data_IF_053318827422
#
_entry.id   IF_053318827422
#
_cell.length_a   1.000
_cell.length_b   1.000
_cell.length_c   1.000
_cell.angle_alpha   90.00
_cell.angle_beta   90.00
_cell.angle_gamma   90.00
#
_symmetry.space_group_name_H-M   'P 1'
#
loop_
_entity.id
_entity.type
_entity.pdbx_description
1 polymer ?
#
# COMPACT_ATOMS: atom_id res chain seq x y z
N UNK A 1 0.48 63.17 79.96
CA UNK A 1 1.37 62.57 80.45
C UNK A 1 0.83 61.79 81.50
N UNK A 2 0.60 60.17 81.11
CA UNK A 2 0.89 58.81 82.40
C UNK A 2 -1.03 58.27 82.30
N UNK A 3 -1.10 57.17 81.25
CA UNK A 3 -1.36 55.61 82.00
C UNK A 3 -3.06 56.22 82.03
N UNK A 4 -3.39 54.81 81.21
CA UNK A 4 -4.45 53.40 81.72
C UNK A 4 -5.87 53.91 81.98
N UNK A 5 -7.03 52.80 81.19
CA UNK A 5 -8.20 52.30 81.36
C UNK A 5 -9.22 53.56 81.48
N UNK A 6 -10.99 53.09 81.15
CA UNK A 6 -10.97 51.26 81.00
C UNK A 6 -11.85 50.53 80.09
N UNK A 7 -11.69 49.74 80.32
CA UNK A 7 -13.16 48.97 79.16
C UNK A 7 -13.86 49.09 78.67
N UNK A 8 -14.74 48.98 78.22
CA UNK A 8 -16.39 48.80 77.51
C UNK A 8 -16.84 48.04 76.65
N UNK A 9 -17.51 46.77 76.96
CA UNK A 9 -18.79 45.77 75.68
C UNK A 9 -19.16 46.55 74.92
N UNK A 10 -18.87 46.07 74.06
CA UNK A 10 -19.73 46.13 72.35
C UNK A 10 -20.59 44.85 72.02
N UNK A 11 -21.55 45.13 71.56
CA UNK A 11 -22.77 44.59 71.52
C UNK A 11 -22.17 43.31 69.91
N UNK A 12 -23.09 42.18 70.23
CA UNK A 12 -22.95 41.49 68.39
C UNK A 12 -23.74 42.27 67.12
N UNK A 13 -23.09 42.42 66.21
CA UNK A 13 -23.98 42.41 65.10
C UNK A 13 -23.23 41.43 64.04
N UNK A 14 -24.16 40.55 63.40
CA UNK A 14 -23.99 39.40 62.42
C UNK A 14 -23.77 40.53 61.12
N UNK A 15 -22.59 40.35 60.00
CA UNK A 15 -22.83 40.59 58.93
C UNK A 15 -22.40 39.23 58.30
N UNK A 16 -23.38 39.03 57.43
CA UNK A 16 -23.46 37.66 56.26
C UNK A 16 -22.27 38.50 55.26
N UNK A 17 -20.78 37.46 55.03
CA UNK A 17 -20.08 37.44 53.91
C UNK A 17 -20.86 36.24 52.43
N UNK A 18 -20.14 37.20 51.67
CA UNK A 18 -20.89 36.30 50.49
C UNK A 18 -19.58 35.86 49.50
N UNK A 19 -19.40 34.70 49.91
CA UNK A 19 -18.05 33.97 49.21
C UNK A 19 -18.42 33.95 47.89
N UNK A 20 -17.85 34.68 47.13
CA UNK A 20 -17.94 34.73 45.17
C UNK A 20 -16.97 32.94 45.32
N UNK A 21 -17.67 32.20 44.47
CA UNK A 21 -16.70 31.26 43.81
C UNK A 21 -16.43 31.79 42.42
N UNK A 22 -14.95 30.71 42.10
CA UNK A 22 -14.09 30.83 40.98
C UNK A 22 -14.82 30.12 39.90
N UNK A 23 -15.17 30.66 38.89
CA UNK A 23 -15.35 30.30 37.55
C UNK A 23 -14.77 29.11 37.23
N UNK A 24 -15.05 27.98 37.32
CA UNK A 24 -14.47 26.63 36.24
C UNK A 24 -14.29 26.84 35.00
N UNK A 25 -13.47 27.15 34.16
CA UNK A 25 -12.87 27.09 33.27
C UNK A 25 -13.40 25.62 32.21
N UNK A 26 -14.34 25.28 31.59
CA UNK A 26 -15.39 24.50 30.64
C UNK A 26 -14.04 23.92 29.59
N UNK A 27 -13.02 22.78 30.37
CA UNK A 27 -12.23 22.21 29.00
C UNK A 27 -13.14 21.86 27.96
N UNK A 28 -13.26 22.33 26.92
CA UNK A 28 -13.85 21.53 25.60
C UNK A 28 -13.54 20.68 25.59
N UNK A 29 -14.02 18.90 24.93
CA UNK A 29 -13.69 18.38 24.86
C UNK A 29 -12.88 17.91 23.41
N UNK A 30 -11.28 17.79 23.51
CA UNK A 30 -11.16 17.30 21.95
C UNK A 30 -12.02 16.57 21.60
N UNK A 31 -12.06 16.55 19.94
CA UNK A 31 -13.17 15.73 18.88
C UNK A 31 -12.23 14.52 19.18
N UNK A 32 -13.24 13.39 19.43
CA UNK A 32 -12.57 12.27 19.24
C UNK A 32 -12.67 11.92 17.63
N UNK A 33 -11.71 12.17 17.33
CA UNK A 33 -11.52 11.92 15.65
C UNK A 33 -12.18 10.38 15.73
N UNK A 34 -13.57 10.13 14.96
CA UNK A 34 -14.23 8.92 14.56
C UNK A 34 -13.02 8.41 13.71
N UNK A 35 -13.18 6.87 14.55
CA UNK A 35 -11.94 5.94 14.23
C UNK A 35 -12.10 5.67 12.63
N UNK A 36 -10.61 5.68 11.98
CA UNK A 36 -10.88 5.53 10.97
C UNK A 36 -11.32 3.91 10.15
N UNK A 37 -11.56 3.91 9.24
CA UNK A 37 -11.86 2.42 8.78
C UNK A 37 -10.80 2.03 7.25
N UNK A 38 -10.89 1.04 7.06
CA UNK A 38 -9.87 0.21 6.06
C UNK A 38 -10.62 0.00 4.99
N UNK A 39 -11.29 0.81 3.94
CA UNK A 39 -12.28 0.47 2.70
C UNK A 39 -11.41 0.09 1.72
N UNK A 40 -10.46 -0.19 1.50
CA UNK A 40 -9.47 -1.04 0.45
C UNK A 40 -8.56 -1.98 1.04
N UNK A 41 -9.41 -3.22 1.59
CA UNK A 41 -8.62 -4.04 2.36
C UNK A 41 -7.99 -4.91 1.08
N UNK A 42 -6.65 -5.35 1.08
CA UNK A 42 -6.02 -5.60 -0.46
C UNK A 42 -5.32 -6.55 -0.18
N UNK A 43 -4.90 -7.50 -1.17
CA UNK A 43 -4.24 -8.33 -1.52
C UNK A 43 -3.57 -8.38 -3.42
N UNK A 44 -2.04 -8.41 -2.96
CA UNK A 44 -1.47 -8.28 -4.50
C UNK A 44 -1.27 -10.19 -4.90
N UNK A 45 -2.20 -10.00 -6.09
CA UNK A 45 -1.96 -11.71 -6.56
C UNK A 45 -1.66 -12.07 -7.63
N UNK A 46 -0.91 -11.18 -8.37
CA UNK A 46 -0.30 -10.91 -9.42
C UNK A 46 0.34 -12.82 -9.85
N UNK A 47 1.09 -13.31 -8.94
CA UNK A 47 1.30 -14.54 -9.23
C UNK A 47 0.49 -16.11 -9.07
N UNK A 48 -0.67 -15.50 -8.34
CA UNK A 48 -1.51 -16.35 -8.36
C UNK A 48 -2.64 -17.45 -9.78
N UNK A 49 -2.28 -16.35 -10.76
CA UNK A 49 -2.74 -17.13 -12.24
C UNK A 49 -1.40 -18.31 -12.84
N UNK A 50 -0.61 -17.74 -12.63
CA UNK A 50 0.90 -18.81 -13.16
C UNK A 50 0.52 -20.07 -12.04
N UNK A 51 0.60 -20.03 -10.78
CA UNK A 51 0.86 -20.88 -10.05
C UNK A 51 -0.45 -21.97 -9.96
N UNK A 52 -2.14 -21.50 -10.16
CA UNK A 52 -3.06 -22.61 -10.78
C UNK A 52 -2.96 -22.98 -12.09
N UNK A 53 -2.24 -22.30 -13.29
CA UNK A 53 -1.44 -22.65 -14.42
C UNK A 53 -0.52 -23.54 -14.06
N UNK A 54 0.00 -23.93 -13.55
CA UNK A 54 0.70 -25.11 -12.82
C UNK A 54 0.10 -25.94 -12.14
N UNK A 55 -0.76 -25.88 -11.57
CA UNK A 55 -1.54 -26.60 -10.80
C UNK A 55 -1.39 -26.82 -9.23
N UNK A 56 -0.89 -25.32 -8.90
CA UNK A 56 -1.41 -25.38 -7.20
C UNK A 56 -2.19 -25.27 -6.71
N UNK A 57 -2.34 -25.81 -5.61
CA UNK A 57 -3.52 -26.09 -4.75
C UNK A 57 -4.40 -25.23 -3.37
N UNK A 58 -4.88 -24.57 -3.23
CA UNK A 58 -5.32 -23.40 -2.06
C UNK A 58 -5.99 -24.19 -1.23
N UNK A 59 -6.01 -24.02 0.07
CA UNK A 59 -6.71 -24.22 0.71
C UNK A 59 -7.20 -24.11 2.13
N UNK A 60 -8.45 -23.83 2.44
CA UNK A 60 -9.20 -22.66 3.74
C UNK A 60 -8.37 -23.42 5.05
N UNK A 61 -8.98 -22.87 5.81
CA UNK A 61 -8.63 -23.12 7.55
C UNK A 61 -9.38 -24.61 7.56
N UNK A 62 -10.61 -24.81 6.81
CA UNK A 62 -10.48 -26.23 7.31
C UNK A 62 -10.21 -27.34 6.39
N UNK A 63 -8.75 -27.03 5.89
CA UNK A 63 -8.66 -27.69 5.15
C UNK A 63 -9.10 -28.11 3.81
N UNK A 64 -10.25 -27.07 3.67
CA UNK A 64 -11.27 -27.12 2.05
C UNK A 64 -10.10 -26.78 1.12
N UNK A 65 -10.46 -27.85 -0.32
CA UNK A 65 -9.58 -27.12 -1.42
C UNK A 65 -10.74 -26.14 -1.80
N UNK A 66 -10.06 -24.57 -2.15
CA UNK A 66 -10.72 -23.62 -2.73
C UNK A 66 -9.73 -22.62 -3.75
N UNK A 67 -10.74 -21.89 -4.57
CA UNK A 67 -10.18 -21.09 -5.01
C UNK A 67 -9.50 -20.05 -4.25
N UNK A 68 -7.70 -19.23 -4.26
CA UNK A 68 -7.04 -18.69 -3.65
C UNK A 68 -8.20 -17.47 -2.91
N UNK A 69 -8.68 -16.81 -4.60
CA UNK A 69 -9.54 -15.29 -4.23
C UNK A 69 -10.96 -15.04 -3.07
N UNK A 70 -11.32 -16.67 -3.24
CA UNK A 70 -12.62 -17.08 -2.21
C UNK A 70 -11.76 -17.22 -1.19
N UNK A 71 -10.80 -17.90 -0.92
CA UNK A 71 -10.06 -18.17 0.15
C UNK A 71 -10.11 -16.43 1.27
N UNK A 72 -9.24 -15.51 0.19
CA UNK A 72 -8.91 -14.49 0.43
C UNK A 72 -10.33 -13.63 0.98
N UNK A 73 -10.92 -14.08 0.44
CA UNK A 73 -12.31 -13.05 0.33
C UNK A 73 -13.01 -13.25 2.02
N UNK A 74 -12.84 -14.73 1.90
CA UNK A 74 -13.16 -15.18 3.20
C UNK A 74 -12.34 -14.94 4.89
N UNK A 75 -11.24 -14.31 4.29
CA UNK A 75 -10.59 -13.57 5.64
C UNK A 75 -10.72 -12.33 5.24
N UNK A 76 -11.29 -11.67 4.58
CA UNK A 76 -11.88 -10.22 4.49
C UNK A 76 -10.95 -9.34 3.14
N UNK A 77 -10.65 -9.93 2.39
CA UNK A 77 -10.02 -9.18 0.87
C UNK A 77 -11.59 -9.13 0.31
N UNK A 78 -11.35 -7.35 -0.01
CA UNK A 78 -12.71 -6.61 -0.82
C UNK A 78 -11.84 -5.86 -2.56
N UNK A 79 -10.20 -5.89 -2.33
CA UNK A 79 -9.67 -5.33 -3.03
C UNK A 79 -8.60 -6.39 -3.79
N UNK A 80 -8.55 -6.35 -4.93
CA UNK A 80 -7.26 -7.46 -5.70
C UNK A 80 -6.47 -6.07 -6.54
N UNK A 81 -4.79 -6.00 -6.15
CA UNK A 81 -3.94 -5.65 -6.99
C UNK A 81 -3.45 -6.29 -7.89
N UNK A 82 -3.25 -5.89 -9.04
CA UNK A 82 -2.20 -6.98 -10.14
C UNK A 82 -1.91 -5.78 -10.71
N UNK A 83 -0.19 -6.54 -11.00
CA UNK A 83 0.66 -5.89 -11.88
C UNK A 83 0.60 -6.20 -13.00
N UNK A 84 1.18 -5.10 -14.12
CA UNK A 84 1.50 -5.03 -15.44
C UNK A 84 2.38 -4.52 -15.92
N UNK A 85 3.12 -5.33 -16.84
CA UNK A 85 4.18 -5.56 -17.58
C UNK A 85 3.69 -5.13 -18.66
N UNK A 86 4.91 -4.39 -19.46
CA UNK A 86 4.92 -3.94 -20.82
C UNK A 86 4.69 -5.45 -22.17
N UNK A 87 6.42 -5.64 -22.02
CA UNK A 87 6.50 -7.60 -22.84
C UNK A 87 7.06 -8.41 -21.71
N UNK A 88 6.86 -8.52 -20.66
CA UNK A 88 7.39 -9.60 -20.03
C UNK A 88 8.30 -10.43 -20.72
N UNK A 89 9.24 -11.31 -20.70
CA UNK A 89 10.03 -12.77 -21.49
C UNK A 89 9.12 -14.01 -20.80
N UNK A 90 8.92 -14.03 -19.91
CA UNK A 90 7.67 -15.08 -19.41
C UNK A 90 6.36 -15.00 -20.00
N UNK A 91 6.01 -14.28 -20.40
CA UNK A 91 4.71 -14.12 -20.73
C UNK A 91 3.41 -13.81 -19.46
N UNK A 92 3.71 -13.95 -18.29
CA UNK A 92 2.87 -13.12 -16.83
C UNK A 92 3.09 -12.36 -16.85
N UNK A 93 2.23 -11.83 -16.60
CA UNK A 93 1.95 -10.19 -15.71
C UNK A 93 1.46 -9.45 -16.95
N UNK A 94 1.63 -9.66 -17.72
CA UNK A 94 1.49 -9.51 -19.33
C UNK A 94 -0.40 -8.58 -19.49
N UNK A 95 -0.44 -7.31 -20.28
CA UNK A 95 -1.94 -7.40 -20.36
C UNK A 95 -2.93 -8.27 -20.64
N UNK A 96 -2.96 -9.40 -21.73
CA UNK A 96 -3.38 -10.53 -22.27
C UNK A 96 -3.74 -10.93 -20.68
N UNK A 97 -3.00 -11.78 -19.54
CA UNK A 97 -2.53 -11.98 -18.80
C UNK A 97 -3.78 -11.66 -17.13
N UNK A 98 -3.35 -10.08 -17.26
CA UNK A 98 -3.90 -9.12 -16.56
C UNK A 98 -5.59 -8.93 -16.98
N UNK A 99 -5.88 -8.74 -17.94
CA UNK A 99 -7.34 -9.21 -18.72
C UNK A 99 -8.03 -10.04 -18.27
N UNK A 100 -7.49 -11.23 -18.41
CA UNK A 100 -7.93 -12.70 -18.28
C UNK A 100 -8.20 -12.81 -16.91
N UNK A 101 -7.13 -12.42 -15.68
CA UNK A 101 -7.44 -12.78 -14.35
C UNK A 101 -8.09 -11.27 -13.89
N UNK A 102 -8.42 -10.50 -14.41
CA UNK A 102 -9.57 -9.11 -14.16
C UNK A 102 -10.65 -10.41 -14.46
N UNK A 103 -11.16 -11.20 -14.88
CA UNK A 103 -12.57 -11.31 -15.11
C UNK A 103 -12.54 -12.38 -13.84
N UNK A 104 -11.76 -13.45 -13.73
CA UNK A 104 -12.17 -13.97 -12.32
C UNK A 104 -12.21 -13.08 -10.82
N UNK A 105 -11.46 -12.03 -11.01
CA UNK A 105 -11.41 -11.26 -9.66
C UNK A 105 -12.68 -10.37 -9.73
N UNK A 106 -13.43 -9.87 -10.85
CA UNK A 106 -14.76 -8.65 -10.62
C UNK A 106 -15.76 -9.91 -10.57
N UNK A 107 -15.93 -11.10 -11.19
CA UNK A 107 -16.78 -12.06 -11.15
C UNK A 107 -16.88 -12.91 -9.48
N UNK A 108 -16.17 -12.24 -8.48
CA UNK A 108 -16.01 -13.08 -7.37
C UNK A 108 -17.16 -11.80 -6.57
N UNK A 109 -16.88 -10.51 -7.12
CA UNK A 109 -17.25 -9.61 -6.48
C UNK A 109 -16.42 -8.25 -5.99
N UNK A 110 -15.05 -8.72 -6.40
CA UNK A 110 -13.78 -8.14 -5.66
C UNK A 110 -13.78 -6.63 -6.74
N UNK A 111 -12.80 -5.75 -5.50
CA UNK A 111 -12.73 -4.51 -6.29
C UNK A 111 -11.01 -4.58 -7.33
N UNK A 112 -10.98 -4.04 -8.25
CA UNK A 112 -9.58 -4.39 -9.22
C UNK A 112 -8.54 -3.23 -8.94
N UNK A 113 -7.42 -3.09 -8.36
CA UNK A 113 -6.16 -1.98 -8.74
C UNK A 113 -5.15 -2.81 -9.64
N UNK A 114 -5.05 -1.70 -10.53
CA UNK A 114 -3.93 -2.23 -11.57
C UNK A 114 -2.67 -1.65 -11.72
N UNK A 115 -1.98 -1.94 -11.56
CA UNK A 115 -0.10 -1.82 -11.13
C UNK A 115 0.79 -1.95 -12.26
N UNK A 116 0.59 -0.21 -12.80
CA UNK A 116 1.85 -0.03 -14.12
C UNK A 116 3.09 0.15 -13.67
N UNK A 117 4.24 -1.04 -13.88
CA UNK A 117 5.46 -0.54 -13.35
C UNK A 117 6.05 -0.10 -14.68
N UNK A 118 5.77 0.29 -16.03
CA UNK A 118 5.98 0.46 -16.76
C UNK A 118 7.70 -0.19 -17.54
N UNK A 119 7.63 -0.85 -16.99
CA UNK A 119 8.92 -1.86 -17.44
C UNK A 119 8.51 -3.28 -18.04
N UNK A 120 9.14 -4.17 -18.79
CA UNK A 120 9.07 -5.59 -19.03
C UNK A 120 9.36 -6.46 -18.11
N UNK A 121 9.51 -5.44 -16.49
CA UNK A 121 9.75 -6.87 -15.75
C UNK A 121 9.73 -5.89 -14.48
N UNK A 122 10.61 -6.08 -13.13
CA UNK A 122 10.43 -5.35 -11.93
C UNK A 122 10.94 -4.12 -12.04
N UNK A 123 9.89 -3.23 -11.55
CA UNK A 123 10.30 -1.68 -10.96
C UNK A 123 10.09 -1.22 -9.60
N UNK A 124 11.41 -0.98 -9.36
CA UNK A 124 11.41 -0.98 -8.26
C UNK A 124 12.38 0.83 -7.35
N UNK A 125 12.72 1.04 -5.87
CA UNK A 125 13.73 2.10 -5.90
C UNK A 125 14.83 1.98 -6.74
N UNK A 126 15.78 0.55 -6.87
CA UNK A 126 16.58 0.85 -7.63
C UNK A 126 16.58 0.37 -9.21
N UNK A 127 16.10 -0.43 -10.12
CA UNK A 127 15.34 -0.46 -11.55
C UNK A 127 14.24 0.22 -11.41
N UNK A 128 14.47 1.04 -12.27
CA UNK A 128 13.37 1.41 -13.12
C UNK A 128 13.66 1.28 -15.01
N UNK A 129 13.59 0.01 -15.23
CA UNK A 129 13.66 0.16 -17.19
C UNK A 129 13.29 0.09 -17.79
N UNK A 130 13.10 1.30 -18.52
CA UNK A 130 12.31 1.72 -19.82
C UNK A 130 11.50 -0.24 -20.64
N UNK A 131 10.85 -0.05 -20.80
CA UNK A 131 10.71 -1.72 -21.98
C UNK A 131 11.72 -1.73 -23.19
N UNK A 132 11.89 -2.76 -23.51
CA UNK A 132 12.28 -2.27 -24.88
C UNK A 132 12.39 -1.52 -25.78
N UNK A 133 11.08 -2.12 -26.38
CA UNK A 133 9.96 -0.89 -27.00
C UNK A 133 10.30 0.60 -26.91
N UNK A 134 10.83 0.54 -25.61
CA UNK A 134 10.79 2.25 -25.73
C UNK A 134 12.32 2.53 -25.43
N UNK A 135 13.15 1.94 -25.43
CA UNK A 135 14.52 1.77 -25.08
C UNK A 135 15.59 3.38 -25.54
N UNK A 136 14.60 3.91 -27.08
CA UNK A 136 15.57 4.71 -28.13
C UNK A 136 14.76 6.37 -27.13
N UNK A 137 13.46 5.93 -26.69
CA UNK A 137 12.34 6.90 -26.46
C UNK A 137 13.16 8.14 -25.93
N UNK A 138 13.10 9.55 -26.17
CA UNK A 138 12.93 10.21 -25.23
C UNK A 138 11.64 11.32 -24.46
N UNK A 139 11.99 11.87 -23.52
CA UNK A 139 11.07 12.20 -22.72
C UNK A 139 9.61 12.50 -23.49
N UNK A 140 9.83 13.02 -24.25
CA UNK A 140 8.16 13.44 -25.63
C UNK A 140 7.76 12.20 -25.91
N UNK A 141 8.25 11.11 -26.33
CA UNK A 141 7.65 10.37 -26.83
C UNK A 141 7.32 9.49 -25.96
N UNK A 142 8.01 9.73 -24.71
CA UNK A 142 7.50 8.56 -23.52
C UNK A 142 6.39 9.12 -23.00
N UNK A 143 5.95 10.36 -22.81
CA UNK A 143 4.61 10.66 -22.60
C UNK A 143 3.83 10.26 -23.51
N UNK A 144 3.59 9.94 -24.46
CA UNK A 144 2.83 9.49 -25.53
C UNK A 144 2.56 7.80 -25.26
N UNK A 145 3.83 7.39 -25.17
CA UNK A 145 4.09 5.92 -24.49
C UNK A 145 2.98 5.70 -23.14
N UNK A 146 3.68 6.12 -22.76
CA UNK A 146 2.72 5.88 -20.72
C UNK A 146 0.94 6.65 -21.55
N UNK A 147 0.78 7.43 -21.92
CA UNK A 147 -0.25 7.77 -22.29
C UNK A 147 -1.24 6.42 -23.10
N UNK A 148 -0.48 6.03 -24.17
CA UNK A 148 -1.08 4.98 -24.64
C UNK A 148 -1.65 3.72 -24.24
N UNK A 149 -0.09 3.57 -23.90
CA UNK A 149 -0.60 2.21 -22.58
C UNK A 149 -1.29 1.87 -21.84
N UNK A 150 -1.26 3.05 -21.11
CA UNK A 150 -2.33 3.24 -19.37
C UNK A 150 -3.87 3.37 -19.91
N UNK A 151 -3.83 4.08 -21.33
CA UNK A 151 -5.47 4.09 -22.04
C UNK A 151 -5.95 2.76 -22.42
N UNK A 152 -4.88 2.09 -23.47
CA UNK A 152 -5.06 0.49 -23.80
C UNK A 152 -5.29 -0.74 -22.75
N UNK A 153 -4.66 -0.20 -21.94
CA UNK A 153 -5.05 -1.56 -20.60
C UNK A 153 -6.38 -1.38 -19.95
N UNK A 154 -6.34 0.31 -19.79
CA UNK A 154 -7.75 0.33 -18.85
C UNK A 154 -9.18 0.32 -19.85
N UNK A 155 -8.69 0.77 -21.26
CA UNK A 155 -9.65 0.55 -21.41
C UNK A 155 -10.60 -0.64 -22.59
N UNK A 156 -8.92 -1.71 -22.35
CA UNK A 156 -9.74 -2.75 -23.01
C UNK A 156 -10.11 -3.73 -21.55
N UNK A 157 -9.91 -3.85 -20.15
CA UNK A 157 -10.65 -3.89 -19.21
C UNK A 157 -12.03 -3.59 -19.01
N UNK A 158 -12.15 -1.97 -19.28
CA UNK A 158 -13.22 -1.65 -19.33
C UNK A 158 -14.34 -2.32 -20.49
N UNK A 159 -13.83 -2.60 -21.51
CA UNK A 159 -14.35 -3.18 -22.50
C UNK A 159 -14.84 -4.26 -22.85
N UNK A 160 -14.38 -5.18 -21.33
CA UNK A 160 -14.88 -6.40 -21.01
C UNK A 160 -15.32 -6.33 -19.88
N UNK A 161 -16.19 -5.07 -19.58
CA UNK A 161 -17.14 -5.04 -17.67
C UNK A 161 -15.91 -5.10 -16.95
N UNK A 162 -14.59 -5.47 -16.47
CA UNK A 162 -13.80 -5.31 -15.55
C UNK A 162 -12.77 -3.82 -15.17
N UNK A 163 -13.99 -2.99 -15.83
CA UNK A 163 -13.11 -1.51 -15.37
C UNK A 163 -12.59 -1.46 -14.06
N UNK A 164 -11.36 -0.78 -14.11
CA UNK A 164 -10.39 -0.91 -12.73
C UNK A 164 -11.06 -0.14 -11.57
N UNK A 165 -10.95 0.07 -10.65
CA UNK A 165 -11.39 0.72 -9.30
C UNK A 165 -10.64 1.40 -9.38
N UNK A 166 -9.02 1.48 -8.93
CA UNK A 166 -8.24 2.37 -9.10
C UNK A 166 -7.11 1.84 -10.08
N UNK A 167 -5.81 2.77 -10.28
CA UNK A 167 -4.66 2.40 -11.36
C UNK A 167 -3.35 3.04 -10.63
N UNK A 168 -2.34 2.27 -10.27
CA UNK A 168 -1.04 3.10 -9.66
C UNK A 168 -0.50 3.02 -11.24
N UNK A 169 0.04 3.96 -11.24
CA UNK A 169 0.99 5.01 -12.33
C UNK A 169 2.55 4.88 -11.77
N UNK A 170 3.26 3.79 -11.77
CA UNK A 170 4.88 3.43 -11.66
C UNK A 170 4.35 2.79 -10.17
N UNK A 171 5.53 1.91 -10.13
CA UNK A 171 5.88 0.81 -8.98
C UNK A 171 7.22 1.35 -8.11
N UNK A 172 7.01 1.73 -7.02
CA UNK A 172 7.71 2.18 -6.17
C UNK A 172 9.10 3.44 -7.14
N UNK A 173 8.58 4.40 -7.33
CA UNK A 173 9.00 5.67 -8.33
C UNK A 173 9.64 6.17 -7.36
N UNK A 174 10.19 6.33 -6.59
CA UNK A 174 10.92 6.88 -5.36
C UNK A 174 11.74 8.04 -6.24
N UNK A 175 12.80 7.41 -7.04
CA UNK A 175 13.84 8.89 -7.55
C UNK A 175 13.02 8.71 -8.89
N UNK A 176 11.77 8.35 -9.52
CA UNK A 176 11.16 8.03 -11.09
C UNK A 176 10.61 7.05 -11.36
N UNK A 177 10.68 7.31 -12.78
CA UNK A 177 10.15 5.74 -13.64
C UNK A 177 11.01 6.14 -15.17
N UNK A 178 10.89 4.78 -15.94
CA UNK A 178 11.47 4.75 -17.11
C UNK A 178 12.83 5.95 -17.39
N UNK A 179 13.97 5.35 -16.39
CA UNK A 179 15.03 5.54 -16.50
C UNK A 179 15.89 5.72 -18.01
N UNK A 180 16.40 6.88 -17.99
CA UNK A 180 16.98 7.47 -17.21
C UNK A 180 16.02 8.80 -17.97
N UNK A 181 15.55 8.91 -18.71
CA UNK A 181 14.58 10.39 -19.13
C UNK A 181 13.65 10.53 -17.88
N UNK A 182 12.79 9.90 -17.16
CA UNK A 182 12.12 10.37 -16.08
C UNK A 182 12.41 9.90 -14.52
N UNK A 183 13.68 9.85 -14.48
CA UNK A 183 14.93 9.91 -13.63
C UNK A 183 14.71 10.93 -12.83
N UNK A 184 14.46 11.20 -11.51
CA UNK A 184 14.67 12.60 -10.77
C UNK A 184 16.07 12.89 -10.07
N UNK A 185 16.62 13.40 -11.28
CA UNK A 185 18.29 14.14 -10.75
C UNK A 185 17.96 15.43 -10.77
N UNK A 186 19.18 16.01 -9.35
CA UNK A 186 19.33 17.13 -8.91
C UNK A 186 18.12 18.31 -8.70
N UNK A 187 17.00 17.29 -8.08
CA UNK A 187 15.52 17.68 -7.47
C UNK A 187 14.82 18.63 -8.44
N UNK A 188 15.21 17.97 -10.04
CA UNK A 188 14.24 18.02 -10.83
C UNK A 188 13.56 17.25 -11.04
N UNK A 189 11.70 17.04 -10.77
CA UNK A 189 10.61 16.53 -11.29
C UNK A 189 9.77 16.46 -12.19
N UNK A 190 10.51 17.41 -13.11
CA UNK A 190 9.99 17.83 -14.85
C UNK A 190 9.32 16.78 -15.47
N UNK A 191 10.45 16.04 -15.80
CA UNK A 191 10.26 14.69 -16.91
C UNK A 191 9.30 13.58 -16.41
N UNK A 192 9.54 13.47 -14.71
CA UNK A 192 8.92 12.54 -14.27
C UNK A 192 7.27 13.05 -13.86
N UNK A 193 6.85 14.14 -14.06
CA UNK A 193 5.46 15.35 -13.71
C UNK A 193 5.05 15.10 -15.08
N UNK A 194 5.63 15.07 -16.42
CA UNK A 194 5.16 14.98 -17.28
C UNK A 194 4.28 13.61 -17.88
N UNK A 195 5.05 12.77 -17.63
CA UNK A 195 5.18 11.04 -17.43
C UNK A 195 3.84 10.47 -16.55
N UNK A 196 3.63 11.25 -15.51
CA UNK A 196 2.72 10.90 -14.35
C UNK A 196 1.12 11.71 -14.81
N UNK A 197 1.56 12.97 -15.45
CA UNK A 197 0.08 13.83 -16.08
C UNK A 197 -0.12 12.74 -17.35
N UNK A 198 0.42 11.94 -18.19
CA UNK A 198 0.09 11.43 -19.15
C UNK A 198 -0.52 10.19 -18.11
N UNK A 199 -0.08 9.36 -17.57
CA UNK A 199 -1.20 8.28 -16.64
C UNK A 199 -1.87 8.79 -16.42
N UNK A 200 -2.19 9.99 -15.58
CA UNK A 200 -3.28 10.38 -15.00
C UNK A 200 -4.36 10.78 -16.08
N UNK A 201 -3.96 11.49 -17.10
CA UNK A 201 -4.93 11.47 -18.02
C UNK A 201 -5.80 10.65 -19.15
N UNK A 202 -4.45 9.78 -19.34
CA UNK A 202 -4.80 8.54 -19.73
C UNK A 202 -6.13 7.51 -18.71
N UNK A 203 -5.88 7.41 -17.29
CA UNK A 203 -6.84 6.89 -16.73
C UNK A 203 -8.12 7.32 -16.89
N UNK A 204 -8.39 9.05 -16.57
CA UNK A 204 -9.44 9.66 -16.37
C UNK A 204 -10.09 9.45 -17.82
N UNK A 205 -10.00 9.94 -19.01
CA UNK A 205 -9.71 9.39 -20.33
C UNK A 205 -10.55 7.70 -20.67
N UNK A 206 -10.11 6.66 -20.23
CA UNK A 206 -10.66 5.66 -20.02
C UNK A 206 -11.79 5.71 -19.27
N UNK A 207 -11.89 5.88 -17.63
CA UNK A 207 -13.02 6.05 -16.95
C UNK A 207 -12.74 6.86 -16.01
N UNK A 208 -13.35 8.36 -15.99
CA UNK A 208 -13.44 9.30 -15.19
C UNK A 208 -13.30 8.61 -13.65
N UNK A 209 -14.54 7.78 -13.07
CA UNK A 209 -14.56 7.51 -11.88
C UNK A 209 -13.37 6.14 -11.03
N UNK A 210 -12.35 6.05 -12.11
CA UNK A 210 -11.21 5.25 -11.80
C UNK A 210 -10.21 6.20 -10.63
N UNK A 211 -9.57 5.83 -9.90
CA UNK A 211 -8.76 5.93 -8.75
C UNK A 211 -7.24 6.17 -9.12
N UNK A 212 -6.86 7.48 -9.43
CA UNK A 212 -5.38 7.58 -9.71
C UNK A 212 -4.25 7.33 -8.51
N UNK A 213 -3.27 6.32 -8.03
CA UNK A 213 -2.21 6.03 -7.44
C UNK A 213 -1.47 6.52 -7.74
N UNK A 214 -0.70 7.30 -6.47
CA UNK A 214 1.24 7.38 -6.73
C UNK A 214 1.75 6.86 -5.85
N UNK A 215 2.21 5.84 -6.23
CA UNK A 215 3.07 4.72 -5.25
C UNK A 215 5.02 5.31 -5.15
N UNK A 216 5.45 5.44 -3.61
CA UNK A 216 6.70 5.35 -3.24
C UNK A 216 7.11 4.55 -2.13
N UNK A 217 8.29 3.84 -1.87
CA UNK A 217 8.53 3.09 -0.48
C UNK A 217 9.09 4.07 0.36
N UNK A 218 8.34 5.34 0.46
CA UNK A 218 8.83 6.36 1.42
C UNK A 218 8.46 6.17 2.58
N UNK A 219 7.72 4.98 3.12
CA UNK A 219 7.11 5.17 4.73
C UNK A 219 8.32 4.84 5.89
N UNK A 220 9.55 4.88 5.32
CA UNK A 220 10.40 4.97 6.60
C UNK A 220 10.72 6.03 7.22
N UNK A 221 10.64 7.76 6.42
CA UNK A 221 10.83 8.70 7.11
C UNK A 221 9.99 9.93 6.22
N UNK A 222 9.34 10.83 7.11
CA UNK A 222 8.21 12.06 6.35
C UNK A 222 9.29 12.63 5.55
N UNK A 223 10.82 12.92 5.99
CA UNK A 223 11.46 13.77 4.51
C UNK A 223 11.44 13.47 3.29
N UNK A 224 11.78 12.12 3.44
CA UNK A 224 11.40 11.17 1.78
C UNK A 224 10.43 11.02 1.22
N UNK A 225 9.52 10.85 1.64
CA UNK A 225 7.74 11.13 1.47
C UNK A 225 7.58 12.48 0.99
N UNK A 226 7.79 13.47 2.28
CA UNK A 226 7.87 14.57 1.50
C UNK A 226 8.29 15.54 0.07
N UNK A 227 9.54 14.87 0.09
CA UNK A 227 10.65 15.29 -0.81
C UNK A 227 10.27 14.72 -2.10
N UNK A 228 9.40 14.12 -2.07
CA UNK A 228 9.00 13.25 -3.36
C UNK A 228 7.37 13.69 -3.71
N UNK A 229 7.09 13.99 -3.41
CA UNK A 229 5.06 14.36 -3.26
C UNK A 229 5.17 16.23 -3.05
N UNK A 230 6.16 17.05 -2.07
CA UNK A 230 6.06 18.03 -2.89
C UNK A 230 6.27 18.12 -3.89
N UNK A 231 7.69 17.34 -4.41
CA UNK A 231 8.46 17.73 -5.96
C UNK A 231 7.28 17.59 -6.80
N UNK A 232 6.76 16.56 -7.26
CA UNK A 232 5.14 16.62 -8.17
C UNK A 232 4.21 17.07 -8.17
N UNK A 233 4.27 17.96 -7.15
CA UNK A 233 2.74 18.50 -6.23
C UNK A 233 3.25 19.82 -7.37
N UNK A 234 4.42 20.50 -6.75
CA UNK A 234 5.13 21.98 -7.36
C UNK A 234 5.19 21.59 -8.94
N UNK A 235 4.83 20.69 -9.37
CA UNK A 235 5.18 20.38 -11.10
C UNK A 235 4.17 20.37 -11.66
N UNK A 236 2.59 20.42 -10.42
CA UNK A 236 1.25 20.25 -11.20
C UNK A 236 0.81 18.91 -10.90
N UNK A 237 1.70 17.94 -10.67
CA UNK A 237 0.68 16.52 -10.60
C UNK A 237 -0.56 16.60 -9.83
N UNK A 238 -1.66 15.75 -10.83
CA UNK A 238 -2.77 15.46 -9.68
C UNK A 238 -2.81 14.27 -9.52
N UNK A 239 -3.42 13.71 -8.87
CA UNK A 239 -3.37 11.86 -8.21
C UNK A 239 -4.37 12.45 -6.74
N UNK A 240 -4.89 10.90 -6.70
CA UNK A 240 -6.28 10.82 -5.81
C UNK A 240 -5.80 10.20 -4.81
N UNK A 241 -5.01 8.96 -4.78
CA UNK A 241 -4.52 8.51 -3.62
C UNK A 241 -2.92 8.39 -3.45
N UNK A 242 -2.20 8.93 -2.32
CA UNK A 242 -0.90 8.43 -1.94
C UNK A 242 -1.00 6.74 -1.62
N UNK A 243 0.12 6.32 -2.16
CA UNK A 243 0.59 5.32 -1.87
C UNK A 243 1.85 5.18 -1.08
N UNK A 244 1.91 3.87 -0.27
CA UNK A 244 2.81 3.89 0.52
C UNK A 244 3.70 2.31 0.52
N UNK A 245 4.72 1.68 0.05
CA UNK A 245 5.24 0.36 0.47
C UNK A 245 5.70 0.30 2.01
N UNK A 246 4.90 -0.38 3.14
CA UNK A 246 6.21 -0.65 4.49
C UNK A 246 6.08 -2.17 4.63
N UNK A 247 6.98 -2.78 4.78
CA UNK A 247 7.93 -3.82 5.30
C UNK A 247 9.39 -3.01 6.48
N UNK A 248 8.62 -3.40 7.59
CA UNK A 248 9.33 -3.33 9.02
C UNK A 248 10.65 -3.57 8.73
N UNK A 249 11.68 -4.44 7.93
CA UNK A 249 12.65 -4.84 8.21
C UNK A 249 13.47 -3.50 7.14
N UNK A 250 12.62 -2.85 6.42
CA UNK A 250 13.33 -1.40 5.59
C UNK A 250 12.68 -0.35 5.92
N UNK A 251 11.47 0.06 6.90
CA UNK A 251 11.01 1.14 6.59
C UNK A 251 10.92 1.25 8.50
N UNK A 252 11.26 1.06 9.15
CA UNK A 252 11.10 0.70 10.70
C UNK A 252 9.75 0.31 11.22
N UNK A 253 9.67 0.95 12.30
CA UNK A 253 8.10 0.84 13.14
C UNK A 253 6.91 0.80 12.85
N UNK A 254 6.16 0.32 13.06
CA UNK A 254 4.86 0.62 12.75
C UNK A 254 4.51 1.94 12.80
N UNK A 255 4.54 2.64 14.41
CA UNK A 255 4.82 3.90 14.65
C UNK A 255 5.44 4.90 13.38
N UNK A 256 6.65 4.92 13.02
CA UNK A 256 6.94 5.39 11.53
C UNK A 256 6.10 5.53 10.72
N UNK A 257 5.88 4.78 10.50
CA UNK A 257 4.50 4.28 9.25
C UNK A 257 3.72 5.18 9.55
N UNK A 258 2.83 4.91 10.03
CA UNK A 258 1.95 5.86 10.96
C UNK A 258 1.86 6.77 10.88
N UNK A 259 3.24 7.45 11.18
CA UNK A 259 3.52 9.08 11.12
C UNK A 259 3.69 9.78 9.70
N UNK A 260 4.23 8.69 9.06
CA UNK A 260 4.57 8.94 7.37
C UNK A 260 2.94 9.21 6.66
N UNK A 261 2.13 8.59 7.05
CA UNK A 261 0.57 8.06 7.01
C UNK A 261 0.03 9.42 6.93
N UNK A 262 -0.20 9.64 8.65
CA UNK A 262 -0.90 10.84 9.05
C UNK A 262 -0.24 12.74 8.48
N UNK A 263 0.86 12.50 7.99
CA UNK A 263 1.57 13.36 7.62
C UNK A 263 1.51 13.74 5.84
N UNK A 264 1.09 12.86 5.04
CA UNK A 264 0.87 12.81 3.54
C UNK A 264 -0.56 12.75 3.78
N UNK A 265 -1.39 12.62 4.79
CA UNK A 265 -2.61 12.64 4.60
C UNK A 265 -3.35 14.07 5.08
N UNK A 266 -2.16 14.74 6.04
CA UNK A 266 -2.84 15.95 6.40
C UNK A 266 -1.77 17.10 5.58
N UNK A 267 -1.10 16.98 5.16
CA UNK A 267 -0.34 17.57 4.29
C UNK A 267 -1.11 17.77 2.84
N UNK A 268 -1.53 16.90 2.13
CA UNK A 268 -1.93 16.59 0.96
C UNK A 268 -3.05 16.82 0.42
N UNK A 269 -3.91 16.64 1.66
CA UNK A 269 -5.32 16.23 1.51
C UNK A 269 -6.13 15.13 0.80
N UNK A 270 -5.02 14.19 0.46
CA UNK A 270 -5.67 13.00 -0.15
C UNK A 270 -5.38 11.76 0.43
N UNK A 271 -6.17 10.56 -0.01
CA UNK A 271 -6.43 9.46 0.97
C UNK A 271 -5.51 9.26 1.08
N UNK A 272 -4.65 7.75 1.37
CA UNK A 272 -3.21 7.30 1.48
C UNK A 272 -3.83 5.74 1.73
N UNK A 273 -2.79 4.90 1.48
CA UNK A 273 -3.16 3.73 0.99
C UNK A 273 -1.38 3.05 1.49
N UNK A 274 -1.46 1.38 2.44
CA UNK A 274 -0.01 0.89 2.57
C UNK A 274 -0.46 -0.08 1.30
N UNK A 275 0.23 0.76 0.22
CA UNK A 275 0.42 -0.73 -1.41
C UNK A 275 0.87 -1.54 -1.58
N UNK A 276 1.73 -2.09 -0.64
CA UNK A 276 2.66 -3.20 -0.29
C UNK A 276 2.93 -3.23 1.31
N UNK A 277 2.57 -4.33 1.62
CA UNK A 277 3.26 -4.71 2.93
C UNK A 277 3.32 -6.69 3.01
N UNK A 278 4.19 -7.36 3.88
CA UNK A 278 4.46 -8.66 4.38
C UNK A 278 4.78 -9.11 5.68
N UNK A 279 4.59 -9.89 6.13
CA UNK A 279 5.68 -10.36 7.15
C UNK A 279 5.80 -11.73 6.47
N UNK A 280 7.35 -12.83 7.26
CA UNK A 280 7.39 -13.88 6.76
C UNK A 280 7.32 -14.64 7.89
N UNK A 281 6.71 -15.89 7.94
CA UNK A 281 6.18 -16.73 8.98
C UNK A 281 7.44 -17.69 9.16
N UNK A 282 8.57 -17.67 8.79
CA UNK A 282 9.58 -18.79 8.88
C UNK A 282 11.03 -18.07 8.43
N UNK A 283 11.95 -18.38 8.89
CA UNK A 283 13.48 -18.54 7.81
C UNK A 283 13.79 -19.20 7.07
N UNK A 284 13.37 -20.28 7.01
CA UNK A 284 13.69 -21.71 6.59
C UNK A 284 13.09 -21.12 4.91
N UNK A 285 13.92 -22.06 3.71
CA UNK A 285 13.91 -22.13 2.68
C UNK A 285 13.07 -22.71 2.09
N UNK A 286 11.95 -22.82 1.07
CA UNK A 286 10.80 -23.87 0.33
C UNK A 286 11.57 -24.18 -0.54
N UNK A 287 12.38 -24.01 -1.15
CA UNK A 287 13.34 -24.13 -2.81
C UNK A 287 14.45 -23.80 -2.74
N UNK A 288 15.29 -24.21 -3.60
CA UNK A 288 17.23 -23.83 -3.76
C UNK A 288 17.15 -22.19 -3.47
N UNK A 289 16.44 -21.27 -3.71
CA UNK A 289 16.32 -19.90 -3.95
C UNK A 289 16.30 -19.66 -2.50
N UNK A 290 17.18 -18.52 -1.85
CA UNK A 290 17.20 -17.99 -0.67
C UNK A 290 16.26 -17.22 -0.50
N UNK A 291 15.46 -16.97 0.71
CA UNK A 291 14.42 -15.97 1.23
C UNK A 291 15.13 -14.86 0.98
N UNK A 292 14.33 -13.23 0.58
CA UNK A 292 14.67 -12.04 0.60
C UNK A 292 14.77 -12.04 2.05
N UNK A 293 13.66 -12.09 2.69
CA UNK A 293 13.59 -11.64 4.52
C UNK A 293 13.79 -12.93 5.14
N UNK A 294 14.74 -12.86 5.83
CA UNK A 294 15.10 -14.29 7.05
C UNK A 294 15.05 -13.77 8.39
N UNK A 295 14.91 -12.77 8.58
CA UNK A 295 14.76 -11.90 10.00
C UNK A 295 13.82 -11.02 10.10
N UNK A 296 13.08 -11.37 11.08
CA UNK A 296 11.74 -10.48 11.76
C UNK A 296 11.86 -9.27 12.45
N UNK A 297 10.71 -8.40 12.61
CA UNK A 297 10.77 -7.14 13.65
C UNK A 297 10.55 -7.59 14.95
N UNK A 298 11.17 -6.65 15.95
CA UNK A 298 10.36 -6.61 17.53
C UNK A 298 9.82 -6.85 17.79
N UNK A 299 8.93 -7.72 18.87
CA UNK A 299 7.67 -8.06 19.29
C UNK A 299 6.78 -8.97 18.05
N UNK A 300 7.03 -9.80 16.53
CA UNK A 300 6.71 -10.55 16.00
C UNK A 300 7.87 -12.08 15.71
N UNK A 301 6.97 -12.98 16.31
CA UNK A 301 8.23 -14.38 15.91
C UNK A 301 7.80 -14.42 14.30
N UNK A 302 8.80 -15.20 13.89
CA UNK A 302 8.85 -16.03 12.64
C UNK A 302 8.03 -17.15 12.81
N UNK A 303 6.68 -17.04 12.94
CA UNK A 303 5.56 -17.87 13.25
C UNK A 303 4.23 -17.55 12.67
N UNK A 304 3.31 -18.01 12.34
CA UNK A 304 2.00 -18.31 12.00
C UNK A 304 0.89 -16.76 12.37
N UNK A 305 1.51 -17.24 13.63
CA UNK A 305 0.54 -16.04 14.68
C UNK A 305 1.55 -15.07 14.69
N UNK A 306 2.68 -14.94 14.99
CA UNK A 306 3.29 -13.56 14.50
C UNK A 306 3.30 -12.93 13.44
N UNK A 307 3.35 -13.47 12.22
CA UNK A 307 2.88 -12.83 10.68
C UNK A 307 1.25 -12.28 10.83
N UNK A 308 0.37 -13.05 11.66
CA UNK A 308 -0.73 -12.51 11.43
C UNK A 308 -0.83 -11.16 12.54
N UNK A 309 0.07 -11.28 13.71
CA UNK A 309 0.06 -9.95 14.87
C UNK A 309 0.60 -8.83 14.45
N UNK A 310 1.85 -8.66 13.36
CA UNK A 310 2.31 -7.77 12.00
C UNK A 310 1.09 -7.49 11.52
N UNK A 311 0.89 -8.06 10.74
CA UNK A 311 -0.20 -7.39 9.82
C UNK A 311 -1.66 -6.97 10.54
N UNK A 312 -1.63 -7.36 11.31
CA UNK A 312 -2.99 -6.23 12.15
C UNK A 312 -2.29 -5.61 12.95
N UNK A 313 -1.05 -5.76 13.20
CA UNK A 313 -0.36 -4.22 13.62
C UNK A 313 -0.34 -2.86 12.85
N UNK A 314 -0.09 -3.52 11.44
CA UNK A 314 0.18 -3.19 10.36
C UNK A 314 -1.09 -2.13 9.77
N UNK A 315 -2.15 -2.75 10.01
CA UNK A 315 -3.51 -2.57 9.97
C UNK A 315 -3.75 -1.90 11.08
N UNK A 316 -3.98 -1.52 12.29
CA UNK A 316 -4.78 -0.93 13.27
C UNK A 316 -3.25 0.52 13.02
N UNK A 317 -2.38 -0.02 13.17
CA UNK A 317 -1.53 1.65 12.66
C UNK A 317 -1.84 2.72 11.45
N UNK A 318 -1.78 2.15 10.34
CA UNK A 318 -2.66 2.97 9.26
C UNK A 318 -4.01 3.25 9.42
N UNK A 319 -4.69 2.35 10.02
CA UNK A 319 -6.41 2.65 10.06
C UNK A 319 -6.27 4.10 11.07
N UNK A 320 -5.64 3.71 12.18
CA UNK A 320 -5.86 4.83 13.38
C UNK A 320 -4.43 6.46 13.13
N UNK A 321 -3.96 6.56 11.94
CA UNK A 321 -3.35 7.04 11.31
C UNK A 321 -4.06 8.03 10.16
N UNK A 322 -5.09 7.17 9.80
CA UNK A 322 -5.92 7.72 8.50
C UNK A 322 -5.60 7.59 7.67
N UNK A 323 -5.28 6.44 7.19
CA UNK A 323 -4.80 5.38 6.19
C UNK A 323 -6.09 4.80 5.70
N UNK A 324 -6.98 4.78 4.35
CA UNK A 324 -8.28 4.20 3.58
C UNK A 324 -7.81 2.58 3.51
N UNK A 325 -6.36 2.21 3.35
CA UNK A 325 -6.61 0.82 2.79
C UNK A 325 -5.15 0.26 3.54
N UNK A 326 -4.75 -1.04 2.89
CA UNK A 326 -3.55 -2.15 3.46
C UNK A 326 -3.75 -3.12 2.07
N UNK A 327 -2.61 -4.00 1.64
CA UNK A 327 -2.83 -4.10 0.24
C UNK A 327 -1.70 -5.40 1.35
N UNK A 328 -1.37 -6.44 1.40
CA UNK A 328 -0.87 -7.33 1.24
C UNK A 328 -0.05 -8.03 0.10
N UNK A 329 1.20 -8.12 -0.04
CA UNK A 329 1.67 -8.18 -1.29
C UNK A 329 2.17 -9.75 -1.61
N UNK A 330 1.61 -10.35 -2.48
CA UNK A 330 1.94 -11.78 -2.52
C UNK A 330 1.39 -12.72 -1.75
N UNK A 331 0.22 -12.74 -0.86
CA UNK A 331 -0.40 -13.40 -0.36
C UNK A 331 -0.12 -15.04 -0.80
N UNK A 332 -0.30 -15.21 -1.84
CA UNK A 332 -0.84 -16.68 -2.70
C UNK A 332 0.75 -17.26 -3.05
N UNK A 333 2.01 -16.50 -2.76
CA UNK A 333 2.73 -17.46 -3.86
C UNK A 333 3.82 -18.23 -2.96
N UNK A 334 3.56 -19.25 -2.39
CA UNK A 334 4.16 -19.81 -1.92
C UNK A 334 4.88 -20.76 -2.95
N UNK A 335 5.65 -21.46 -2.76
CA UNK A 335 7.01 -22.30 -3.54
C UNK A 335 6.51 -23.02 -4.51
N UNK A 336 5.79 -22.64 -5.95
CA UNK A 336 5.29 -24.03 -6.55
C UNK A 336 6.08 -23.88 -8.06
N UNK A 337 6.75 -25.46 -8.41
CA UNK A 337 7.88 -25.57 -9.25
C UNK A 337 7.50 -24.68 -10.36
N UNK A 338 8.58 -23.61 -11.16
CA UNK A 338 8.16 -23.02 -12.02
C UNK A 338 7.14 -21.65 -11.98
N UNK A 339 6.94 -21.53 -10.58
CA UNK A 339 6.56 -20.20 -10.49
C UNK A 339 7.73 -19.55 -10.20
N UNK A 340 8.79 -19.16 -10.59
CA UNK A 340 9.96 -18.58 -10.22
C UNK A 340 9.95 -16.77 -10.33
N UNK A 341 10.61 -16.07 -9.38
CA UNK A 341 10.87 -14.49 -9.12
C UNK A 341 11.32 -13.77 -10.69
N UNK A 342 12.02 -14.50 -11.15
CA UNK A 342 12.99 -14.06 -12.56
C UNK A 342 11.80 -13.99 -13.67
N UNK A 343 11.63 -13.21 -14.08
CA UNK A 343 10.74 -13.24 -15.40
C UNK A 343 11.80 -13.77 -16.52
N UNK A 344 12.66 -13.43 -16.81
CA UNK A 344 14.02 -14.44 -17.22
C UNK A 344 14.28 -15.52 -17.22
N UNK A 345 13.96 -16.37 -16.50
CA UNK A 345 14.01 -17.60 -16.00
C UNK A 345 12.91 -18.21 -15.17
N UNK A 346 11.75 -18.09 -15.14
CA UNK A 346 10.91 -18.21 -14.45
C UNK A 346 10.74 -19.45 -13.75
N UNK A 347 11.00 -20.50 -14.89
CA UNK A 347 10.63 -21.64 -14.58
C UNK A 347 11.62 -22.03 -13.48
N UNK A 348 13.14 -21.56 -13.28
CA UNK A 348 13.92 -22.33 -12.44
C UNK A 348 14.35 -21.41 -11.13
N UNK A 349 14.36 -19.99 -11.33
CA UNK A 349 14.59 -19.22 -10.49
C UNK A 349 14.15 -19.21 -9.58
N UNK A 350 12.89 -20.20 -8.73
CA UNK A 350 12.66 -20.51 -7.32
C UNK A 350 12.06 -19.22 -6.72
N UNK A 351 11.37 -19.06 -5.71
CA UNK A 351 10.81 -18.25 -5.06
C UNK A 351 11.18 -18.06 -3.82
N UNK A 352 12.56 -16.71 -4.09
CA UNK A 352 12.66 -16.09 -2.52
C UNK A 352 11.78 -15.78 -1.51
N UNK A 353 10.32 -15.84 -2.01
CA UNK A 353 8.95 -14.65 -1.63
C UNK A 353 8.20 -15.16 -0.48
N UNK A 354 8.26 -17.19 -0.93
CA UNK A 354 7.65 -17.97 0.01
C UNK A 354 7.15 -18.01 1.32
N UNK A 355 8.27 -17.79 2.20
CA UNK A 355 8.06 -17.31 3.49
C UNK A 355 7.38 -16.29 3.97
N UNK A 356 6.50 -15.07 2.92
CA UNK A 356 5.91 -14.39 3.49
C UNK A 356 4.82 -14.59 2.58
N UNK A 357 4.43 -15.85 2.14
CA UNK A 357 3.18 -16.02 1.45
C UNK A 357 2.46 -15.93 2.86
N UNK A 358 1.05 -16.26 2.47
CA UNK A 358 0.17 -16.53 3.89
C UNK A 358 -0.42 -17.96 3.69
N UNK A 359 -0.16 -18.54 2.34
CA UNK A 359 0.12 -20.49 2.68
C UNK A 359 1.17 -21.15 2.59
N UNK A 360 0.99 -22.09 3.77
CA UNK A 360 2.17 -22.64 3.85
C UNK A 360 2.54 -23.56 2.23
N UNK A 361 3.57 -24.13 2.47
CA UNK A 361 4.30 -25.00 0.99
C UNK A 361 3.39 -25.68 0.27
N UNK A 362 2.29 -26.94 0.90
CA UNK A 362 1.13 -27.11 0.74
C UNK A 362 -0.03 -26.44 0.27
N UNK A 363 -0.07 -24.84 0.23
CA UNK A 363 -1.39 -24.26 0.18
C UNK A 363 -2.44 -24.11 1.27
N UNK A 364 -1.93 -24.50 2.71
CA UNK A 364 -2.63 -24.55 3.52
C UNK A 364 -2.86 -23.04 3.83
N UNK A 365 -3.67 -22.82 4.59
CA UNK A 365 -4.00 -20.91 4.65
C UNK A 365 -3.80 -20.81 6.35
N UNK A 366 -2.79 -18.81 6.37
CA UNK A 366 -3.18 -18.91 7.99
C UNK A 366 -4.24 -18.57 7.94
N UNK A 367 -4.56 -19.72 9.41
CA UNK A 367 -6.05 -19.05 10.03
C UNK A 367 -6.25 -18.08 11.02
N UNK A 368 -5.09 -17.52 11.27
CA UNK A 368 -4.75 -16.35 12.04
C UNK A 368 -4.77 -14.78 11.56
N UNK A 369 -4.53 -15.18 10.16
CA UNK A 369 -4.38 -13.88 9.31
C UNK A 369 -5.89 -12.97 9.22
N UNK A 370 -5.83 -12.06 9.28
CA UNK A 370 -7.77 -11.34 8.64
C UNK A 370 -6.88 -9.95 8.17
N UNK A 371 -8.31 -9.73 7.12
CA UNK A 371 -7.94 -8.11 6.68
C UNK A 371 -9.30 -7.71 7.79
N UNK A 372 -9.16 -6.60 8.45
CA UNK A 372 -10.29 -5.81 9.13
C UNK A 372 -10.47 -4.16 8.89
N UNK A 373 -11.88 -4.44 8.63
CA UNK A 373 -12.35 -2.84 8.13
C UNK A 373 -11.86 -1.62 9.14
#
# INVERSE_FOLDING_TARGET
>A
MTVNGPGRTVKAALLMAAVALPASLLTTPTSAFAAGSLSMLGADVSTAQRALDLGAKYYDASGTARDPLDVLKGLGVNYVRLRVWNNPASGYNNKAKVLAYAKQVKAKGLKLLVDFHYSDTWADPGKQYKPAAWASHGINQLQTDVYNYTYDVCNSLKSQGTTPDSVQIGNEINVGMLWDDGKVVNNDFTNLSLLLKSGYNATKACNSGTKVIIHTANSDSDAHARWFYDGIKAKGVNWDITGLSYYCPWHGTPANMGSVVSDMKSRYGKDVVIAETAYPFTSANADSTGNSITSGCSGYPLTWQGQADNFTAVQNTARNAGAIGVFYWEPTWYAVKGNGWDPADINNSGNGWDNMAIFNWTGQVNPNIKWTP
#
